data_IF_568910410582
#
_entry.id   IF_568910410582
#
_cell.length_a   1.000
_cell.length_b   1.000
_cell.length_c   1.000
_cell.angle_alpha   90.00
_cell.angle_beta   90.00
_cell.angle_gamma   90.00
#
_symmetry.space_group_name_H-M   'P 1'
#
loop_
_entity.id
_entity.type
_entity.pdbx_description
1 polymer ?
#
# COMPACT_ATOMS: atom_id res chain seq x y z
N UNK A 1 33.54 0.51 7.03
CA UNK A 1 32.51 0.31 5.92
C UNK A 1 31.82 -1.20 6.10
N UNK A 2 30.45 -0.96 6.80
CA UNK A 2 30.10 -2.51 7.39
C UNK A 2 29.66 -3.07 6.02
N UNK A 3 30.16 -4.05 5.57
CA UNK A 3 30.19 -5.35 4.46
C UNK A 3 28.69 -5.71 4.81
N UNK A 4 27.49 -4.92 4.62
CA UNK A 4 26.17 -5.70 4.64
C UNK A 4 25.93 -6.81 3.22
N UNK A 5 26.55 -8.04 3.74
CA UNK A 5 26.24 -9.15 3.09
C UNK A 5 24.79 -9.34 3.03
N UNK A 6 23.89 -9.08 2.20
CA UNK A 6 22.38 -9.17 2.30
C UNK A 6 21.69 -10.42 2.19
N UNK A 7 22.70 -11.44 1.50
CA UNK A 7 22.91 -12.73 2.08
C UNK A 7 22.17 -13.55 2.82
N UNK A 8 22.00 -13.29 3.92
CA UNK A 8 21.04 -13.83 4.99
C UNK A 8 19.88 -13.27 5.25
N UNK A 9 19.57 -12.00 4.84
CA UNK A 9 18.20 -11.06 4.77
C UNK A 9 17.63 -11.93 3.39
N UNK A 10 18.50 -12.04 1.88
CA UNK A 10 17.93 -12.70 1.22
C UNK A 10 17.02 -14.20 1.40
N UNK A 11 18.37 -14.49 1.65
CA UNK A 11 17.98 -16.37 2.34
C UNK A 11 16.43 -16.16 3.58
N UNK A 12 16.48 -15.19 4.10
CA UNK A 12 15.37 -15.59 5.20
C UNK A 12 13.91 -15.09 4.39
N UNK A 13 14.14 -13.71 3.12
CA UNK A 13 13.24 -13.13 2.18
C UNK A 13 12.14 -14.32 1.49
N UNK A 14 13.65 -15.18 1.04
CA UNK A 14 12.99 -16.83 0.23
C UNK A 14 12.18 -17.48 1.05
N UNK A 15 12.61 -17.52 2.43
CA UNK A 15 11.86 -18.38 3.33
C UNK A 15 10.46 -18.04 3.29
N UNK A 16 10.40 -16.44 3.64
CA UNK A 16 8.65 -16.31 3.74
C UNK A 16 8.12 -16.04 2.07
N UNK A 17 8.72 -16.12 1.19
CA UNK A 17 7.97 -16.07 -0.16
C UNK A 17 7.85 -17.50 -0.25
N UNK A 18 8.92 -18.18 0.04
CA UNK A 18 8.33 -19.68 -0.28
C UNK A 18 7.03 -20.39 0.78
N UNK A 19 6.68 -19.66 1.52
CA UNK A 19 5.49 -20.21 2.17
C UNK A 19 4.11 -19.14 2.02
N UNK A 20 4.39 -18.28 0.70
CA UNK A 20 2.94 -17.47 -0.11
C UNK A 20 2.17 -18.68 -0.35
N UNK A 21 1.11 -18.10 -0.51
CA UNK A 21 -0.55 -18.78 -1.32
C UNK A 21 0.02 -18.93 -2.86
N UNK A 22 0.13 -20.18 -2.95
CA UNK A 22 0.20 -20.83 -4.41
C UNK A 22 -1.04 -20.86 -4.91
N UNK A 23 -0.96 -20.84 -6.98
CA UNK A 23 -2.15 -20.80 -7.43
C UNK A 23 -3.26 -21.83 -7.00
N UNK A 24 -2.86 -23.07 -6.86
CA UNK A 24 -3.57 -24.04 -6.17
C UNK A 24 -4.60 -23.43 -4.88
N UNK A 25 -4.23 -22.83 -4.07
CA UNK A 25 -4.51 -21.99 -2.80
C UNK A 25 -5.39 -21.18 -3.18
N UNK A 26 -5.45 -20.40 -4.37
CA UNK A 26 -6.17 -19.24 -5.10
C UNK A 26 -7.59 -20.09 -5.25
N UNK A 27 -7.39 -20.99 -6.05
CA UNK A 27 -8.34 -21.94 -6.69
C UNK A 27 -9.20 -22.38 -5.63
N UNK A 28 -8.57 -22.91 -4.72
CA UNK A 28 -9.39 -23.35 -3.95
C UNK A 28 -10.04 -22.36 -2.79
N UNK A 29 -9.74 -21.21 -2.74
CA UNK A 29 -9.87 -20.31 -2.18
C UNK A 29 -11.30 -19.47 -2.86
N UNK A 30 -11.14 -19.79 -4.30
CA UNK A 30 -12.19 -19.05 -5.18
C UNK A 30 -13.63 -20.32 -5.16
N UNK A 31 -13.66 -21.17 -5.06
CA UNK A 31 -14.79 -21.90 -4.50
C UNK A 31 -15.77 -21.98 -3.29
N UNK A 32 -14.62 -21.02 -2.35
CA UNK A 32 -15.37 -21.24 -1.22
C UNK A 32 -16.48 -19.74 -1.00
N UNK A 33 -17.54 -20.04 -0.29
CA UNK A 33 -18.56 -19.27 -0.60
C UNK A 33 -18.79 -18.37 0.91
N UNK A 34 -18.06 -18.60 1.90
CA UNK A 34 -18.36 -18.02 3.04
C UNK A 34 -16.81 -17.36 3.64
N UNK A 35 -16.99 -16.44 4.48
CA UNK A 35 -15.94 -16.41 5.25
C UNK A 35 -15.31 -17.20 6.41
N UNK A 36 -15.98 -18.22 7.00
CA UNK A 36 -15.94 -18.80 7.94
C UNK A 36 -15.11 -20.25 6.58
N UNK A 37 -15.87 -20.44 5.95
CA UNK A 37 -14.83 -21.44 4.93
C UNK A 37 -13.63 -21.07 4.58
N UNK A 38 -13.45 -19.40 4.01
CA UNK A 38 -11.96 -19.12 3.84
C UNK A 38 -11.21 -18.82 4.90
N UNK A 39 -11.46 -18.98 6.16
CA UNK A 39 -10.41 -18.84 7.72
C UNK A 39 -10.17 -20.48 7.55
N UNK A 40 -11.10 -21.18 7.89
CA UNK A 40 -10.96 -22.53 7.79
C UNK A 40 -9.90 -23.65 6.75
N UNK A 41 -9.45 -22.60 5.98
CA UNK A 41 -9.10 -23.21 4.78
C UNK A 41 -8.05 -22.66 4.87
N UNK A 42 -7.48 -21.32 5.10
CA UNK A 42 -6.49 -20.45 5.41
C UNK A 42 -5.45 -21.54 6.95
N UNK A 43 -6.33 -21.13 8.08
CA UNK A 43 -5.83 -21.96 9.09
C UNK A 43 -5.33 -23.37 8.29
N UNK A 44 -5.76 -24.44 7.81
CA UNK A 44 -5.60 -25.65 7.72
C UNK A 44 -4.20 -26.17 6.86
N UNK A 45 -4.53 -25.42 5.61
CA UNK A 45 -3.83 -25.29 4.58
C UNK A 45 -2.47 -24.70 4.09
N UNK A 46 -2.57 -23.52 4.92
CA UNK A 46 -1.10 -22.65 4.69
C UNK A 46 -0.39 -21.87 6.05
N UNK A 47 0.75 -21.46 5.95
CA UNK A 47 1.03 -20.59 6.57
C UNK A 47 0.32 -19.84 7.52
N UNK A 48 -0.66 -19.30 7.18
CA UNK A 48 -1.29 -18.63 8.07
C UNK A 48 -1.69 -19.17 9.46
N UNK A 49 -1.88 -20.82 9.43
CA UNK A 49 -2.51 -21.46 11.01
C UNK A 49 -2.50 -21.17 12.05
N UNK A 50 -0.64 -20.66 12.07
CA UNK A 50 -0.34 -20.09 13.28
C UNK A 50 -0.84 -18.87 13.95
N UNK A 51 -0.95 -18.11 13.27
CA UNK A 51 -1.89 -16.99 13.20
C UNK A 51 -3.35 -17.05 13.38
N UNK A 52 -3.95 -18.06 12.76
CA UNK A 52 -5.43 -18.59 12.93
C UNK A 52 -5.53 -19.27 14.30
N UNK A 53 -4.41 -20.05 14.63
CA UNK A 53 -4.73 -21.19 15.44
C UNK A 53 -5.73 -21.18 16.97
N UNK A 54 -5.72 -20.15 17.29
CA UNK A 54 -6.95 -19.57 18.48
C UNK A 54 -8.46 -19.09 17.85
N UNK A 55 -8.21 -18.91 16.72
CA UNK A 55 -9.62 -18.40 16.20
C UNK A 55 -10.74 -19.10 15.69
N UNK A 56 -11.65 -18.92 16.48
CA UNK A 56 -13.08 -19.95 16.03
C UNK A 56 -13.63 -19.58 14.73
N UNK A 57 -13.04 -19.70 13.76
CA UNK A 57 -13.34 -20.15 12.10
C UNK A 57 -15.32 -19.50 12.21
N UNK A 58 -15.60 -20.41 12.44
CA UNK A 58 -17.25 -20.27 12.16
C UNK A 58 -17.61 -19.10 12.56
N UNK A 59 -16.95 -17.79 13.71
CA UNK A 59 -17.60 -16.86 14.09
C UNK A 59 -17.30 -15.47 13.73
N UNK A 60 -16.26 -16.15 12.55
CA UNK A 60 -15.36 -15.16 11.71
C UNK A 60 -15.41 -14.25 10.75
N UNK A 61 -15.88 -12.82 11.01
CA UNK A 61 -16.07 -12.03 10.03
C UNK A 61 -14.94 -11.26 9.09
N UNK A 62 -15.43 -10.80 7.89
CA UNK A 62 -14.52 -10.79 7.09
C UNK A 62 -13.50 -9.67 7.67
N UNK A 63 -14.10 -8.33 7.97
CA UNK A 63 -12.69 -7.30 8.64
C UNK A 63 -11.74 -7.93 9.64
N UNK A 64 -11.98 -8.81 10.38
CA UNK A 64 -11.47 -9.45 11.42
C UNK A 64 -10.56 -10.41 11.19
N UNK A 65 -10.71 -11.56 9.82
CA UNK A 65 -10.24 -11.91 9.16
C UNK A 65 -8.51 -10.89 8.67
N UNK A 66 -8.81 -10.07 7.61
CA UNK A 66 -8.34 -9.37 7.37
C UNK A 66 -6.91 -8.60 8.04
N UNK A 67 -7.36 -8.38 9.26
CA UNK A 67 -6.87 -7.86 10.28
C UNK A 67 -6.05 -9.02 11.11
N UNK A 68 -5.98 -9.85 10.88
CA UNK A 68 -5.05 -11.18 11.52
C UNK A 68 -4.13 -10.90 10.24
N UNK A 69 -4.49 -10.62 9.19
CA UNK A 69 -3.54 -11.96 7.81
C UNK A 69 -3.15 -10.39 7.61
N UNK A 70 -3.41 -9.11 7.50
CA UNK A 70 -2.73 -7.89 7.52
C UNK A 70 -1.27 -7.58 8.32
N UNK A 71 -1.90 -8.29 10.00
CA UNK A 71 -0.75 -8.55 10.95
C UNK A 71 -0.15 -9.16 10.75
N UNK A 72 -0.48 -10.34 10.65
CA UNK A 72 1.16 -11.45 10.41
C UNK A 72 1.63 -11.13 9.33
N UNK A 73 1.36 -10.21 8.33
CA UNK A 73 2.42 -9.71 7.39
C UNK A 73 3.18 -8.80 7.08
N UNK A 74 2.88 -7.74 8.56
CA UNK A 74 3.20 -7.10 9.11
C UNK A 74 4.04 -7.20 9.73
N UNK A 75 4.12 -8.24 10.94
CA UNK A 75 5.05 -8.92 12.14
C UNK A 75 6.23 -9.78 10.90
N UNK A 76 5.78 -10.24 9.79
CA UNK A 76 7.04 -10.90 9.24
C UNK A 76 7.87 -9.82 8.78
N UNK A 77 6.82 -8.64 8.25
CA UNK A 77 8.44 -7.37 7.74
C UNK A 77 9.21 -6.97 8.82
N UNK A 78 8.11 -6.97 10.28
CA UNK A 78 9.15 -6.50 11.10
C UNK A 78 10.43 -7.34 11.56
N UNK A 79 10.44 -8.86 11.59
CA UNK A 79 11.07 -10.01 11.70
C UNK A 79 12.26 -9.67 10.83
N UNK A 80 11.59 -9.67 9.05
CA UNK A 80 12.76 -9.58 8.20
C UNK A 80 13.86 -8.13 8.43
N UNK A 81 13.40 -6.85 9.17
CA UNK A 81 14.07 -5.82 9.29
C UNK A 81 14.65 -6.26 10.61
N UNK A 82 14.33 -7.29 11.61
CA UNK A 82 14.96 -7.18 12.84
C UNK A 82 16.37 -8.20 12.78
N UNK A 83 16.66 -9.00 11.88
CA UNK A 83 16.76 -10.49 11.52
C UNK A 83 18.07 -10.01 10.97
N UNK A 84 18.41 -8.58 10.20
CA UNK A 84 20.21 -7.82 10.12
C UNK A 84 19.77 -6.73 10.55
N UNK A 85 19.53 -6.49 11.58
CA UNK A 85 19.03 -4.56 11.62
C UNK A 85 19.16 -3.79 10.83
N UNK A 86 18.18 -4.29 9.57
CA UNK A 86 17.62 -3.46 8.62
C UNK A 86 17.03 -2.13 9.18
N UNK A 87 16.30 -2.51 10.06
CA UNK A 87 15.60 -1.29 10.95
C UNK A 87 16.11 0.14 11.60
N UNK A 88 17.66 -0.51 11.25
CA UNK A 88 18.71 0.90 11.58
C UNK A 88 18.94 1.86 10.21
N UNK A 89 18.44 0.97 9.33
CA UNK A 89 18.40 2.11 7.56
C UNK A 89 17.40 2.62 7.52
N UNK A 90 16.85 3.47 7.08
CA UNK A 90 15.99 4.63 7.58
C UNK A 90 15.00 4.36 6.54
N UNK A 91 15.54 3.78 4.97
CA UNK A 91 14.85 3.07 4.01
C UNK A 91 13.35 2.34 4.44
N UNK A 92 13.71 1.13 5.14
CA UNK A 92 12.97 0.05 5.93
C UNK A 92 11.82 0.70 6.60
N UNK A 93 11.96 2.04 6.89
CA UNK A 93 11.09 2.82 7.57
C UNK A 93 9.44 3.08 6.61
N UNK A 94 9.65 3.22 5.32
CA UNK A 94 8.65 3.20 4.45
C UNK A 94 7.62 2.79 4.53
N UNK A 95 7.28 1.54 5.06
CA UNK A 95 5.88 0.68 5.36
C UNK A 95 5.47 1.58 6.54
N UNK A 96 5.69 1.76 7.93
CA UNK A 96 5.90 2.52 8.53
C UNK A 96 4.75 3.62 8.36
N UNK A 97 5.80 4.94 7.79
CA UNK A 97 5.49 6.12 7.07
C UNK A 97 4.08 6.13 6.32
N UNK A 98 3.68 4.65 5.06
CA UNK A 98 2.84 4.55 4.48
C UNK A 98 1.66 4.07 5.59
N UNK A 99 1.67 3.37 6.83
CA UNK A 99 0.87 2.71 7.37
C UNK A 99 -0.18 4.18 8.27
N UNK A 100 1.02 5.10 8.87
CA UNK A 100 0.52 5.99 9.57
C UNK A 100 -0.23 6.91 8.16
N UNK A 101 0.16 7.13 7.05
CA UNK A 101 -0.40 7.99 6.33
C UNK A 101 -1.71 7.51 6.11
N UNK A 102 -1.88 6.57 5.71
CA UNK A 102 -3.27 5.70 5.74
C UNK A 102 -4.28 5.65 7.06
N UNK A 103 -3.74 5.59 8.21
CA UNK A 103 -4.28 5.81 9.53
C UNK A 103 -5.05 7.38 9.27
N UNK A 104 -4.42 8.46 9.12
CA UNK A 104 -4.19 9.92 9.26
C UNK A 104 -5.42 10.00 8.42
N UNK A 105 -5.48 9.64 6.77
CA UNK A 105 -6.20 9.92 5.76
C UNK A 105 -8.11 9.56 6.37
N UNK A 106 -7.40 7.74 6.91
CA UNK A 106 -9.09 7.28 7.54
C UNK A 106 -9.41 8.19 8.79
N UNK A 107 -8.76 8.48 9.51
CA UNK A 107 -9.78 9.29 10.62
C UNK A 107 -9.83 10.81 10.04
N UNK A 108 -9.74 11.55 8.88
CA UNK A 108 -10.66 12.79 8.31
C UNK A 108 -11.44 11.48 7.75
N UNK A 109 -11.77 10.85 6.96
CA UNK A 109 -12.86 10.60 6.74
C UNK A 109 -13.88 10.34 7.61
N UNK A 110 -13.76 10.11 8.96
CA UNK A 110 -14.28 9.27 9.92
C UNK A 110 -14.86 10.59 10.69
N UNK A 111 -13.63 11.68 10.90
CA UNK A 111 -14.07 12.72 10.72
C UNK A 111 -15.34 13.81 10.04
N UNK A 112 -15.14 13.82 8.69
CA UNK A 112 -16.12 14.02 7.46
C UNK A 112 -17.66 13.58 7.63
N UNK A 113 -17.31 12.09 7.97
CA UNK A 113 -19.06 11.25 8.17
C UNK A 113 -19.22 11.58 9.51
N UNK A 114 -18.47 12.27 10.69
CA UNK A 114 -19.30 12.57 11.79
C UNK A 114 -19.65 11.46 12.72
N UNK A 115 -18.61 10.24 12.25
CA UNK A 115 -18.70 9.13 13.19
C UNK A 115 -16.76 8.77 13.80
N UNK A 116 -16.36 9.51 14.22
CA UNK A 116 -15.05 9.48 14.93
C UNK A 116 -14.94 8.81 15.83
N UNK A 117 -16.40 8.78 16.68
CA UNK A 117 -16.08 8.13 18.11
C UNK A 117 -15.68 6.54 17.51
N UNK A 118 -16.55 5.97 16.35
CA UNK A 118 -16.12 4.75 15.79
C UNK A 118 -14.72 4.34 15.12
N UNK A 119 -13.94 5.22 15.04
CA UNK A 119 -12.67 5.53 15.02
C UNK A 119 -11.49 4.56 15.14
N UNK A 120 -11.52 4.36 16.53
CA UNK A 120 -10.80 3.50 17.92
C UNK A 120 -11.09 2.09 17.48
N UNK A 121 -11.84 1.52 16.97
CA UNK A 121 -12.40 0.30 17.09
C UNK A 121 -11.60 -0.30 15.38
N UNK A 122 -11.13 0.81 14.59
CA UNK A 122 -10.24 0.41 13.59
C UNK A 122 -8.67 0.60 13.88
N UNK A 123 -8.11 1.21 14.72
CA UNK A 123 -6.71 1.40 14.85
C UNK A 123 -6.26 -0.33 15.17
N UNK A 124 -5.80 -0.56 14.73
CA UNK A 124 -4.84 -2.28 15.00
C UNK A 124 -3.50 -1.50 15.14
N UNK A 125 -3.42 -2.00 17.19
CA UNK A 125 -2.62 -1.80 17.95
C UNK A 125 -1.30 -1.96 17.62
N UNK A 126 -0.73 -3.08 16.80
CA UNK A 126 0.62 -3.29 16.25
C UNK A 126 1.09 -2.69 15.49
N UNK A 127 0.52 -1.54 14.92
CA UNK A 127 0.41 -0.64 14.34
C UNK A 127 1.44 0.72 15.23
N UNK A 128 0.05 0.74 15.94
CA UNK A 128 0.50 1.67 17.24
C UNK A 128 1.93 1.94 17.62
N UNK A 129 2.58 0.86 18.03
CA UNK A 129 3.56 0.57 18.25
C UNK A 129 5.32 1.08 17.31
N UNK A 130 4.54 1.15 15.85
CA UNK A 130 5.94 1.49 14.96
C UNK A 130 5.66 3.33 14.74
N UNK A 131 4.59 3.55 15.13
CA UNK A 131 4.40 4.68 14.76
C UNK A 131 5.22 6.31 15.44
N UNK A 132 5.44 7.17 14.59
CA UNK A 132 6.67 8.16 15.39
C UNK A 132 5.09 9.08 15.88
N UNK A 133 3.88 9.07 16.08
CA UNK A 133 3.63 9.71 16.92
C UNK A 133 2.74 9.08 17.99
N UNK A 134 1.61 9.27 19.02
CA UNK A 134 0.55 8.32 19.64
C UNK A 134 -0.84 8.09 18.63
N UNK A 135 -0.62 6.98 18.25
CA UNK A 135 -1.77 6.77 17.19
C UNK A 135 -2.66 6.42 17.91
N UNK A 136 -3.02 5.82 19.07
CA UNK A 136 -4.46 5.49 19.66
C UNK A 136 -5.08 6.52 20.41
N UNK A 137 -4.45 8.14 20.32
CA UNK A 137 -4.87 8.94 20.68
C UNK A 137 -5.78 9.85 19.47
N UNK A 138 -5.83 9.12 18.34
CA UNK A 138 -6.39 9.24 17.51
C UNK A 138 -7.76 8.85 17.38
N UNK A 139 -7.85 7.62 18.52
CA UNK A 139 -9.34 7.46 18.94
C UNK A 139 -10.32 8.82 20.06
N UNK A 140 -9.64 9.63 20.34
CA UNK A 140 -9.91 10.94 20.81
C UNK A 140 -10.34 11.74 19.93
N UNK A 141 -9.95 11.78 18.79
CA UNK A 141 -10.40 12.85 18.17
C UNK A 141 -11.97 12.71 17.40
N UNK A 142 -12.06 14.35 17.73
CA UNK A 142 -13.35 14.60 17.05
C UNK A 142 -13.48 16.21 16.17
N UNK A 143 -12.70 16.57 15.89
CA UNK A 143 -12.93 17.53 15.36
C UNK A 143 -10.62 17.11 14.46
N UNK A 144 -10.86 18.29 13.17
CA UNK A 144 -9.52 18.31 12.35
C UNK A 144 -8.49 19.00 13.19
N UNK A 145 -8.92 19.85 14.12
CA UNK A 145 -7.61 21.00 14.75
C UNK A 145 -7.37 19.59 15.96
N UNK A 146 -8.16 18.72 16.55
CA UNK A 146 -7.87 17.67 16.89
C UNK A 146 -6.56 16.83 16.86
N UNK A 147 -6.47 16.20 15.30
CA UNK A 147 -6.18 15.75 15.22
C UNK A 147 -4.90 16.19 14.14
N UNK A 148 -5.06 17.43 14.46
CA UNK A 148 -3.69 18.56 14.03
C UNK A 148 -3.02 18.62 15.35
N UNK A 149 -3.49 18.84 16.63
CA UNK A 149 -2.73 19.02 17.83
C UNK A 149 -1.64 17.11 18.10
N UNK A 150 -2.33 16.72 17.87
CA UNK A 150 -1.62 15.01 18.40
C UNK A 150 -0.53 14.52 16.69
N UNK A 151 -0.42 15.16 15.67
CA UNK A 151 0.43 15.74 14.82
C UNK A 151 1.24 16.73 14.89
N UNK A 152 1.50 17.44 15.59
CA UNK A 152 2.24 18.36 15.48
C UNK A 152 3.55 18.57 15.69
N UNK A 153 4.16 17.23 16.11
CA UNK A 153 5.64 17.24 16.19
C UNK A 153 6.01 16.28 14.86
N UNK A 154 4.96 15.93 14.11
CA UNK A 154 5.39 15.38 12.92
C UNK A 154 5.65 15.88 11.87
N UNK A 155 6.01 15.40 11.12
CA UNK A 155 6.07 15.97 9.28
C UNK A 155 4.62 15.94 8.55
N UNK A 156 3.31 15.65 9.02
CA UNK A 156 2.71 15.47 8.73
C UNK A 156 1.90 16.98 8.65
N UNK A 157 1.83 17.33 9.85
CA UNK A 157 1.35 18.60 10.68
C UNK A 157 1.53 19.57 9.64
N UNK A 158 2.80 20.00 8.99
CA UNK A 158 3.01 20.96 8.49
C UNK A 158 2.49 20.96 6.62
N UNK A 159 2.16 19.10 6.12
CA UNK A 159 1.93 18.85 5.11
C UNK A 159 0.11 19.37 5.21
N UNK A 160 -0.80 19.24 6.02
CA UNK A 160 -2.02 19.53 6.27
C UNK A 160 -2.72 20.37 6.92
N UNK A 161 -1.88 21.14 7.90
CA UNK A 161 -2.49 22.24 8.82
C UNK A 161 -3.29 23.48 8.11
N UNK A 162 -2.72 23.62 6.78
CA UNK A 162 -3.08 24.96 6.41
C UNK A 162 -4.33 23.99 5.35
N UNK A 163 -5.68 22.48 5.34
CA UNK A 163 -6.07 22.62 4.51
C UNK A 163 -7.65 23.32 5.25
N UNK A 164 -8.55 23.86 4.41
CA UNK A 164 -9.80 24.31 4.75
C UNK A 164 -10.61 23.51 4.87
N UNK A 165 -11.63 23.03 5.54
CA UNK A 165 -13.13 22.63 5.01
C UNK A 165 -13.79 23.38 3.87
N UNK A 166 -14.55 22.83 3.13
CA UNK A 166 -15.73 23.46 2.22
C UNK A 166 -17.06 23.70 2.71
N UNK A 167 -18.08 24.18 2.41
CA UNK A 167 -18.92 24.81 2.50
C UNK A 167 -19.89 24.04 3.78
N UNK A 168 -20.11 22.56 3.39
CA UNK A 168 -20.28 21.31 4.41
C UNK A 168 -19.48 20.96 5.26
N UNK A 169 -18.51 21.72 5.67
CA UNK A 169 -17.34 21.22 6.81
C UNK A 169 -16.80 20.20 6.94
N UNK A 170 -16.83 19.95 5.45
CA UNK A 170 -15.53 18.67 4.92
C UNK A 170 -14.48 19.18 4.44
N UNK A 171 -13.62 18.33 4.84
CA UNK A 171 -12.14 18.21 4.08
C UNK A 171 -12.05 17.64 3.11
N UNK A 172 -11.15 17.90 1.79
CA UNK A 172 -10.96 17.31 0.96
C UNK A 172 -10.29 15.97 0.93
N UNK A 173 -10.59 14.98 1.27
CA UNK A 173 -9.99 13.65 1.13
C UNK A 173 -8.84 13.75 0.28
N UNK A 174 -9.29 13.79 -1.09
CA UNK A 174 -8.39 13.50 -2.26
C UNK A 174 -7.02 14.77 -2.30
N UNK A 175 -7.53 15.89 -2.28
CA UNK A 175 -6.52 16.63 -2.02
C UNK A 175 -5.36 16.67 -1.07
N UNK A 176 -5.51 16.23 0.42
CA UNK A 176 -5.22 15.55 1.36
C UNK A 176 -4.31 14.02 1.28
N UNK A 177 -4.50 13.47 0.44
CA UNK A 177 -4.21 12.01 0.03
C UNK A 177 -3.01 12.40 -0.81
N UNK A 178 -2.99 13.21 -1.76
CA UNK A 178 -2.06 13.85 -2.85
C UNK A 178 -1.15 14.35 -2.11
N UNK A 179 -1.00 15.11 -0.97
CA UNK A 179 -0.04 16.00 -0.28
C UNK A 179 0.82 14.93 0.60
N UNK A 180 0.08 14.07 0.83
CA UNK A 180 0.75 12.75 2.23
C UNK A 180 1.48 11.91 0.89
N UNK A 181 0.73 11.55 -0.06
CA UNK A 181 1.84 10.72 -1.61
C UNK A 181 2.95 10.84 -1.89
N UNK A 182 2.66 12.67 -2.01
CA UNK A 182 3.66 13.42 -2.47
C UNK A 182 4.76 13.85 -1.21
N UNK A 183 4.72 13.77 0.01
CA UNK A 183 5.43 13.25 0.84
C UNK A 183 6.24 12.67 1.20
N UNK A 184 5.74 11.09 1.01
CA UNK A 184 6.08 9.67 1.01
C UNK A 184 6.88 9.36 -0.04
N UNK A 185 6.68 9.79 -1.20
CA UNK A 185 7.46 9.73 -2.76
C UNK A 185 8.46 10.27 -2.36
N UNK A 186 8.79 11.44 -1.89
CA UNK A 186 10.07 12.12 -1.94
C UNK A 186 10.51 11.72 -0.53
N UNK A 187 9.96 11.29 0.58
CA UNK A 187 10.69 10.98 1.65
C UNK A 187 11.27 9.69 1.15
N UNK A 188 10.89 8.17 0.22
CA UNK A 188 11.41 7.46 0.00
C UNK A 188 12.83 7.41 -0.95
N UNK A 189 12.25 8.31 -2.12
CA UNK A 189 13.85 8.44 -2.89
C UNK A 189 14.70 9.12 -1.96
N UNK A 190 14.30 10.23 -1.00
CA UNK A 190 15.83 10.85 -0.52
C UNK A 190 16.09 9.83 0.42
N UNK A 191 15.23 8.70 1.26
CA UNK A 191 15.67 7.91 2.05
C UNK A 191 16.56 6.51 1.07
N UNK A 192 16.50 6.37 -0.06
CA UNK A 192 17.45 5.63 -1.50
C UNK A 192 18.51 6.39 -1.29
N UNK A 193 18.68 7.69 -1.63
CA UNK A 193 20.12 8.26 -1.93
C UNK A 193 20.87 8.46 -0.41
N UNK A 194 20.15 8.45 0.74
CA UNK A 194 20.74 8.42 1.80
C UNK A 194 21.40 7.37 1.78
N UNK A 195 20.76 6.09 2.03
CA UNK A 195 21.44 4.70 2.74
C UNK A 195 21.66 3.87 1.44
N UNK A 196 21.26 4.03 0.66
CA UNK A 196 22.25 3.24 -0.60
C UNK A 196 23.09 3.87 -1.34
N UNK A 197 23.66 3.43 -2.12
CA UNK A 197 24.87 3.78 -3.30
C UNK A 197 25.52 3.09 -4.36
N UNK A 198 25.82 3.21 -5.68
CA UNK A 198 26.47 3.04 -6.55
C UNK A 198 25.24 2.27 -7.67
N UNK A 199 25.12 1.13 -7.75
CA UNK A 199 24.27 0.65 -8.93
C UNK A 199 22.75 -0.21 -7.38
N UNK A 200 23.16 -0.46 -6.87
CA UNK A 200 21.83 -0.75 -5.81
C UNK A 200 21.16 0.40 -5.50
N UNK A 201 21.67 1.71 -5.42
CA UNK A 201 20.85 3.16 -5.01
C UNK A 201 20.02 3.14 -6.71
N UNK A 202 20.85 2.82 -7.43
CA UNK A 202 20.03 3.09 -9.39
C UNK A 202 19.00 1.66 -9.23
N UNK A 203 19.13 0.63 -8.86
CA UNK A 203 18.46 -0.75 -8.84
C UNK A 203 17.33 -0.20 -7.86
N UNK A 204 17.11 0.27 -6.68
CA UNK A 204 16.27 0.57 -5.93
C UNK A 204 15.07 1.57 -5.88
N UNK A 205 15.95 2.56 -6.64
CA UNK A 205 15.48 4.15 -7.58
C UNK A 205 14.29 3.01 -9.00
N UNK A 206 15.28 2.50 -9.52
CA UNK A 206 13.98 1.89 -11.12
C UNK A 206 12.78 0.83 -9.99
N UNK A 207 13.11 0.35 -9.49
CA UNK A 207 12.05 -0.98 -8.62
C UNK A 207 11.50 0.36 -8.00
N UNK A 208 11.66 1.05 -7.27
CA UNK A 208 10.04 1.77 -6.71
C UNK A 208 9.64 2.40 -7.57
N UNK A 209 10.34 2.88 -8.76
CA UNK A 209 9.39 3.93 -10.40
C UNK A 209 8.47 3.04 -10.48
N UNK A 210 8.86 2.10 -10.72
CA UNK A 210 8.08 1.14 -11.65
C UNK A 210 6.38 0.55 -10.80
N UNK A 211 7.02 0.03 -9.42
CA UNK A 211 5.86 0.17 -8.46
C UNK A 211 5.02 1.46 -8.63
N UNK A 212 5.34 2.10 -8.57
CA UNK A 212 4.54 3.67 -8.68
C UNK A 212 3.83 3.77 -9.93
N UNK A 213 4.75 3.94 -11.02
CA UNK A 213 3.55 3.44 -12.28
C UNK A 213 2.82 2.31 -12.42
N UNK A 214 3.13 1.35 -12.10
CA UNK A 214 1.71 0.23 -11.99
C UNK A 214 0.88 0.47 -11.24
N UNK A 215 1.04 0.74 -9.82
CA UNK A 215 0.01 1.54 -9.10
C UNK A 215 -0.87 2.95 -9.85
N UNK A 216 -0.13 3.69 -10.40
CA UNK A 216 -0.76 4.69 -11.38
C UNK A 216 -1.29 4.52 -12.24
N UNK A 217 -1.13 3.03 -13.31
CA UNK A 217 -1.68 2.11 -14.28
C UNK A 217 -3.27 1.88 -14.02
N UNK A 218 -3.03 1.11 -12.98
CA UNK A 218 -4.09 0.29 -12.24
C UNK A 218 -5.13 1.27 -11.71
N UNK A 219 -4.65 2.14 -10.56
CA UNK A 219 -5.84 3.02 -10.22
C UNK A 219 -6.17 4.39 -11.26
N UNK A 220 -5.85 4.64 -12.61
CA UNK A 220 -6.27 5.14 -13.65
C UNK A 220 -7.69 4.09 -14.07
N UNK A 221 -6.80 3.58 -14.71
CA UNK A 221 -8.13 1.94 -14.77
C UNK A 221 -8.89 2.03 -14.30
N UNK A 222 -8.84 1.63 -12.70
CA UNK A 222 -10.13 1.61 -11.90
C UNK A 222 -10.59 2.71 -12.00
N UNK A 223 -10.51 3.98 -11.90
CA UNK A 223 -11.28 5.18 -12.12
C UNK A 223 -12.05 5.55 -13.57
N UNK A 224 -11.11 5.09 -14.25
CA UNK A 224 -12.03 5.26 -15.46
C UNK A 224 -13.21 4.16 -15.73
N UNK A 225 -13.22 3.29 -15.19
CA UNK A 225 -13.72 1.79 -15.35
C UNK A 225 -15.42 1.54 -14.50
N UNK A 226 -15.18 2.68 -13.35
CA UNK A 226 -16.13 2.71 -12.35
C UNK A 226 -16.75 3.80 -11.93
N UNK A 227 -15.85 4.92 -12.26
CA UNK A 227 -16.52 6.57 -12.29
C UNK A 227 -16.71 7.17 -13.17
N UNK A 228 -16.08 6.50 -14.44
CA UNK A 228 -15.89 7.14 -16.14
C UNK A 228 -15.25 8.72 -15.87
N UNK A 229 -14.27 8.60 -15.16
CA UNK A 229 -13.01 9.49 -14.54
C UNK A 229 -12.25 10.15 -15.53
N UNK A 230 -12.60 11.57 -16.25
CA UNK A 230 -11.36 11.61 -17.33
C UNK A 230 -10.17 12.19 -16.98
N UNK A 231 -8.82 12.16 -17.52
CA UNK A 231 -7.51 12.28 -17.19
C UNK A 231 -7.23 13.43 -16.02
N UNK A 232 -7.83 14.66 -16.31
CA UNK A 232 -7.55 15.88 -15.73
C UNK A 232 -8.04 15.41 -13.81
N UNK A 233 -9.10 14.88 -13.36
CA UNK A 233 -9.54 14.07 -12.86
C UNK A 233 -8.58 13.20 -12.00
N UNK A 234 -8.35 12.05 -13.09
CA UNK A 234 -7.44 11.04 -12.29
C UNK A 234 -6.01 12.16 -12.14
N UNK A 235 -5.73 12.63 -12.65
CA UNK A 235 -4.32 13.12 -12.98
C UNK A 235 -3.68 13.93 -11.44
N UNK A 236 -5.00 14.11 -10.69
CA UNK A 236 -4.72 14.44 -8.99
C UNK A 236 -4.45 13.71 -8.44
N UNK A 237 -4.71 12.22 -8.11
CA UNK A 237 -4.72 11.82 -7.94
C UNK A 237 -3.61 10.10 -8.05
N UNK A 238 -2.59 10.12 -9.11
CA UNK A 238 -1.92 9.56 -9.17
C UNK A 238 -0.72 9.70 -8.37
N UNK A 239 0.46 8.93 -8.30
CA UNK A 239 1.91 9.43 -7.32
C UNK A 239 2.26 10.46 -8.54
N UNK A 240 3.15 11.37 -7.67
CA UNK A 240 3.62 12.00 -8.78
C UNK A 240 4.93 11.77 -8.65
N UNK A 241 5.80 10.80 -9.58
CA UNK A 241 7.10 10.24 -9.61
C UNK A 241 7.11 10.63 -11.10
N UNK A 242 8.54 10.56 -11.53
CA UNK A 242 8.91 10.81 -13.01
C UNK A 242 8.53 9.20 -13.08
N UNK A 243 7.62 8.88 -14.52
CA UNK A 243 7.35 7.97 -15.03
C UNK A 243 8.08 7.56 -16.12
N UNK A 244 7.83 5.81 -16.39
CA UNK A 244 8.35 5.80 -17.81
C UNK A 244 7.41 5.22 -18.82
N UNK A 245 5.89 5.57 -18.31
CA UNK A 245 5.04 6.13 -19.11
C UNK A 245 4.82 7.05 -19.12
N UNK A 246 5.16 8.08 -20.69
CA UNK A 246 5.37 9.16 -20.47
C UNK A 246 3.77 9.99 -20.22
N UNK A 247 3.44 11.21 -19.83
CA UNK A 247 2.65 12.08 -19.83
C UNK A 247 1.40 11.59 -21.33
N UNK A 248 2.28 11.78 -22.54
CA UNK A 248 1.25 11.03 -23.48
C UNK A 248 0.63 10.18 -23.86
N UNK A 249 1.32 8.97 -23.33
CA UNK A 249 0.71 7.71 -22.96
C UNK A 249 -0.32 7.63 -22.33
N UNK A 250 0.09 8.24 -21.38
CA UNK A 250 -1.10 8.34 -19.96
C UNK A 250 -2.43 9.50 -20.23
N UNK A 251 -2.22 10.04 -20.83
CA UNK A 251 -3.15 10.71 -21.44
C UNK A 251 -4.33 9.59 -22.60
N UNK A 252 -3.17 9.02 -23.31
CA UNK A 252 -3.50 8.27 -24.16
C UNK A 252 -4.64 6.94 -23.74
N UNK A 253 -3.79 6.35 -22.94
CA UNK A 253 -4.70 5.42 -21.68
C UNK A 253 -6.05 5.95 -21.23
N UNK A 254 -6.16 6.97 -20.74
CA UNK A 254 -7.07 7.75 -20.44
C UNK A 254 -8.59 8.15 -21.23
N UNK A 255 -7.81 8.38 -22.30
CA UNK A 255 -8.47 8.49 -23.51
C UNK A 255 -9.59 7.58 -24.02
N UNK A 256 -8.70 6.17 -23.78
CA UNK A 256 -9.55 5.00 -24.19
C UNK A 256 -11.07 5.11 -23.70
N UNK A 257 -12.47 4.21 -24.79
CA UNK A 257 -13.34 4.30 -24.30
C UNK A 257 -13.69 2.54 -23.80
N UNK A 258 -13.07 1.60 -24.45
CA UNK A 258 -13.34 0.49 -23.54
C UNK A 258 -12.12 -0.35 -23.11
N UNK A 259 -12.11 -1.26 -22.16
CA UNK A 259 -10.43 -1.87 -21.12
C UNK A 259 -10.07 -2.79 -22.61
N UNK A 260 -10.26 -3.21 -23.66
CA UNK A 260 -9.12 -4.16 -24.82
C UNK A 260 -8.84 -2.15 -25.23
N UNK A 261 -8.95 -1.58 -25.80
CA UNK A 261 -8.28 0.10 -26.00
C UNK A 261 -7.38 0.42 -25.19
N UNK A 262 -7.42 0.78 -23.98
CA UNK A 262 -6.74 0.67 -22.72
C UNK A 262 -5.65 -0.39 -22.53
N UNK A 263 -5.61 -1.83 -22.87
CA UNK A 263 -4.97 -2.58 -22.92
C UNK A 263 -3.90 -2.63 -24.32
N UNK A 264 -4.78 -1.95 -25.31
CA UNK A 264 -4.25 -2.23 -26.37
C UNK A 264 -3.07 -0.98 -26.39
N UNK A 265 -3.50 0.51 -25.92
CA UNK A 265 -2.73 1.71 -25.46
C UNK A 265 -1.34 1.06 -25.00
N UNK A 266 -1.54 0.39 -23.88
CA UNK A 266 -0.73 -0.47 -22.73
C UNK A 266 0.03 -1.33 -23.21
N UNK A 267 0.07 -1.94 -24.14
CA UNK A 267 0.84 -3.05 -25.39
C UNK A 267 1.96 -2.11 -25.73
N UNK A 268 1.89 -1.00 -25.68
CA UNK A 268 2.35 -0.06 -26.82
C UNK A 268 3.51 0.59 -25.62
N UNK A 269 3.62 0.22 -24.10
CA UNK A 269 4.68 0.93 -23.02
C UNK A 269 5.81 0.00 -23.24
N UNK A 270 7.11 0.27 -21.86
CA UNK A 270 7.65 -0.45 -22.03
C UNK A 270 7.08 -1.63 -20.64
N UNK A 271 6.26 -1.46 -20.20
CA UNK A 271 5.67 -2.02 -19.36
C UNK A 271 4.37 -3.71 -20.28
N UNK A 272 3.63 -2.79 -21.33
CA UNK A 272 3.13 -4.02 -21.41
C UNK A 272 3.66 -5.05 -23.04
N UNK A 273 4.95 -4.51 -23.45
CA UNK A 273 5.98 -5.09 -23.96
C UNK A 273 6.27 -6.10 -23.13
N UNK A 274 6.82 -6.06 -21.82
CA UNK A 274 7.01 -6.97 -21.17
C UNK A 274 5.98 -8.15 -20.88
N UNK A 275 4.76 -7.61 -20.52
CA UNK A 275 3.90 -8.56 -20.34
C UNK A 275 3.21 -9.53 -21.38
N UNK A 276 3.48 -9.36 -22.30
CA UNK A 276 3.00 -9.95 -23.95
C UNK A 276 4.27 -10.86 -23.86
N UNK A 277 5.55 -10.45 -23.86
CA UNK A 277 6.82 -11.30 -23.67
C UNK A 277 6.62 -12.78 -22.73
N UNK A 278 6.33 -12.12 -21.68
CA UNK A 278 6.22 -13.28 -20.71
C UNK A 278 5.00 -14.45 -20.96
N UNK A 279 4.01 -13.66 -21.11
CA UNK A 279 2.34 -14.55 -21.62
C UNK A 279 2.76 -15.67 -22.95
N UNK A 280 4.04 -15.06 -23.74
CA UNK A 280 4.10 -15.86 -25.02
C UNK A 280 5.22 -16.99 -24.81
N UNK A 281 5.84 -16.78 -23.75
CA UNK A 281 6.70 -18.07 -23.32
C UNK A 281 5.73 -19.17 -22.29
N UNK A 282 4.89 -18.27 -21.42
CA UNK A 282 4.17 -19.09 -20.39
C UNK A 282 3.37 -20.09 -21.60
N UNK A 283 3.05 -19.96 -22.68
CA UNK A 283 2.16 -20.23 -23.52
C UNK A 283 2.86 -21.25 -24.42
N UNK A 284 4.06 -20.82 -24.63
CA UNK A 284 4.75 -22.06 -25.52
C UNK A 284 5.58 -22.98 -24.55
N UNK A 285 5.33 -23.42 -23.16
CA UNK A 285 5.53 -24.30 -22.11
C UNK A 285 4.39 -25.16 -21.50
N UNK A 286 3.16 -24.76 -22.00
CA UNK A 286 1.87 -24.91 -21.61
C UNK A 286 1.63 -26.43 -22.96
#
# INVERSE_FOLDING_TARGET
>A
MIDYSYNATVAKARTFYGKRLKEDDYRELLKKTTIPEIAEYLKRNTHFSECLSNIDTASVHRGYLEDILNRETFNEYVRLCNFQKLNEISFFNYRYINNEITVILRCIIYINAGTSEKFIDTISPYLAKHASFDMMKLGEVRTYNDLLDILKKTPYYSIIKDQKPDDNGNYNCTEIDILLKTYYVNWVKEAIKRDFSGSVQKDMLEITGILYDLSNVYNAFRYKAFSGADYEEISHILFPVPSNITKFRFYELMNTNTAEEYIDVLKNTGYGRRMIAENSEISRAS
#
